data_IF_826433580198
#
_entry.id   IF_826433580198
#
_cell.length_a   1.000
_cell.length_b   1.000
_cell.length_c   1.000
_cell.angle_alpha   90.00
_cell.angle_beta   90.00
_cell.angle_gamma   90.00
#
_symmetry.space_group_name_H-M   'P 1'
#
loop_
_entity.id
_entity.type
_entity.pdbx_description
1 polymer ?
#
# COMPACT_ATOMS: atom_id res chain seq x y z
N UNK A 1 -9.74 4.64 36.56
CA UNK A 1 -10.30 3.82 38.03
C UNK A 1 -10.45 2.31 37.96
N UNK A 2 -10.32 1.23 38.74
CA UNK A 2 -10.49 -0.39 38.17
C UNK A 2 -12.14 -0.24 38.60
N UNK A 3 -12.68 -0.87 37.99
CA UNK A 3 -14.15 -0.99 38.80
C UNK A 3 -14.21 -1.75 39.84
N UNK A 4 -13.39 -3.28 39.67
CA UNK A 4 -13.35 -4.30 41.19
C UNK A 4 -11.78 -4.75 40.81
N UNK A 5 -11.43 -3.78 42.34
CA UNK A 5 -9.63 -4.02 42.74
C UNK A 5 -9.45 -5.41 43.29
N UNK A 6 -10.79 -5.92 44.08
CA UNK A 6 -10.26 -7.83 44.32
C UNK A 6 -10.01 -8.21 43.51
N UNK A 7 -10.65 -8.31 42.46
CA UNK A 7 -10.84 -9.29 40.90
C UNK A 7 -9.75 -8.80 40.50
N UNK A 8 -9.02 -7.65 40.01
CA UNK A 8 -7.87 -7.36 39.33
C UNK A 8 -6.70 -8.32 40.11
N UNK A 9 -6.47 -7.57 41.70
CA UNK A 9 -5.67 -8.34 42.81
C UNK A 9 -5.37 -10.16 42.71
N UNK A 10 -6.84 -10.66 42.49
CA UNK A 10 -6.85 -11.87 42.10
C UNK A 10 -5.98 -12.05 40.37
N UNK A 11 -6.19 -11.63 39.64
CA UNK A 11 -5.89 -12.39 38.55
C UNK A 11 -4.69 -11.86 38.11
N UNK A 12 -3.35 -10.67 39.14
CA UNK A 12 -2.22 -10.01 39.15
C UNK A 12 -1.66 -11.64 39.71
N UNK A 13 -2.40 -11.97 40.98
CA UNK A 13 -1.50 -12.80 41.70
C UNK A 13 -1.44 -14.01 41.18
N UNK A 14 -2.16 -14.79 40.24
CA UNK A 14 -2.10 -15.98 39.71
C UNK A 14 -1.23 -15.85 37.97
N UNK A 15 -0.82 -14.45 37.62
CA UNK A 15 0.01 -14.20 36.87
C UNK A 15 -0.65 -14.02 35.15
N UNK A 16 -1.76 -13.87 35.46
CA UNK A 16 -3.02 -13.71 34.08
C UNK A 16 -3.58 -12.21 34.00
N UNK A 17 -2.86 -11.58 34.69
CA UNK A 17 -3.03 -9.97 34.25
C UNK A 17 -1.61 -9.11 34.57
N UNK A 18 -1.64 -8.28 33.58
CA UNK A 18 -0.27 -7.54 33.97
C UNK A 18 -0.37 -5.80 34.40
N UNK A 19 0.80 -4.95 34.73
CA UNK A 19 -0.19 -3.82 35.20
C UNK A 19 -1.57 -3.02 34.49
N UNK A 20 -2.24 -2.34 35.37
CA UNK A 20 -3.20 -2.00 35.03
C UNK A 20 -2.72 -0.81 33.13
N UNK A 21 -3.45 -0.74 32.73
CA UNK A 21 -3.50 -0.25 31.59
C UNK A 21 -2.45 -0.36 30.44
N UNK A 22 -1.99 -2.17 31.52
CA UNK A 22 -1.01 -2.03 29.99
C UNK A 22 -1.73 -3.20 28.99
N UNK A 23 -2.48 -4.14 29.50
CA UNK A 23 -3.09 -5.19 28.72
C UNK A 23 -3.88 -4.34 27.43
N UNK A 24 -4.63 -3.69 27.29
CA UNK A 24 -5.10 -3.17 25.81
C UNK A 24 -3.87 -2.17 25.20
N UNK A 25 -3.32 -1.64 26.02
CA UNK A 25 -2.21 -1.01 24.67
C UNK A 25 -1.29 -2.62 24.22
N UNK A 26 -1.02 -3.64 24.89
CA UNK A 26 -0.28 -4.48 24.20
C UNK A 26 -1.44 -5.40 23.59
N UNK A 27 -2.21 -5.18 23.57
CA UNK A 27 -3.31 -5.98 22.64
C UNK A 27 -3.09 -5.15 20.98
N UNK A 28 -3.48 -4.08 21.11
CA UNK A 28 -3.77 -2.72 20.37
C UNK A 28 -1.93 -3.02 19.54
N UNK A 29 -1.07 -3.04 20.52
CA UNK A 29 0.04 -2.64 19.46
C UNK A 29 0.75 -4.17 19.08
N UNK A 30 -0.03 -5.42 19.55
CA UNK A 30 0.28 -7.19 18.62
C UNK A 30 -0.34 -7.10 17.98
N UNK A 31 -1.40 -6.29 18.17
CA UNK A 31 -2.71 -6.80 16.70
C UNK A 31 -2.20 -5.78 15.40
N UNK A 32 -1.78 -4.26 15.46
CA UNK A 32 -1.06 -3.99 14.27
C UNK A 32 0.33 -4.77 14.04
N UNK A 33 0.93 -4.68 15.09
CA UNK A 33 1.96 -5.58 14.47
C UNK A 33 2.12 -6.90 14.20
N UNK A 34 1.29 -7.55 13.88
CA UNK A 34 0.68 -8.53 13.42
C UNK A 34 -0.05 -8.34 11.87
N UNK A 35 0.22 -6.69 11.79
CA UNK A 35 -0.52 -6.23 10.11
C UNK A 35 -1.50 -6.13 10.24
N UNK A 36 -2.80 -5.84 11.00
CA UNK A 36 -4.24 -6.02 11.35
C UNK A 36 -4.17 -4.88 11.12
N UNK A 37 -6.13 -3.79 11.34
CA UNK A 37 -6.12 -3.22 11.23
C UNK A 37 -6.69 -3.13 12.73
N UNK A 38 -6.23 -1.57 13.09
CA UNK A 38 -6.40 -1.46 14.57
C UNK A 38 -7.79 -1.74 15.38
N UNK A 39 -7.61 -2.04 16.39
CA UNK A 39 -9.12 -2.30 17.21
C UNK A 39 -9.97 -1.62 17.57
N UNK A 40 -10.75 -1.60 17.53
CA UNK A 40 -12.13 -0.39 17.72
C UNK A 40 -12.84 -0.85 19.20
N UNK A 41 -12.99 0.48 19.97
CA UNK A 41 -13.24 0.58 20.98
C UNK A 41 -15.05 1.07 21.11
N UNK A 42 -15.58 0.50 21.11
CA UNK A 42 -17.26 1.19 21.24
C UNK A 42 -17.33 1.14 22.50
N UNK A 43 -17.85 2.64 23.30
CA UNK A 43 -18.25 2.65 24.77
C UNK A 43 -19.77 3.11 24.13
N UNK A 44 -20.59 2.72 24.51
CA UNK A 44 -21.69 2.47 24.77
C UNK A 44 -22.29 2.96 26.52
N UNK A 45 -22.40 4.06 26.84
CA UNK A 45 -22.59 5.06 28.34
C UNK A 45 -23.79 4.67 28.73
N UNK A 46 -25.09 4.25 27.53
CA UNK A 46 -26.38 4.46 27.78
C UNK A 46 -26.92 2.83 28.24
N UNK A 47 -26.34 2.35 27.64
CA UNK A 47 -26.02 0.69 28.02
C UNK A 47 -25.33 0.13 28.79
N UNK A 48 -24.35 1.11 29.04
CA UNK A 48 -23.30 0.82 30.38
C UNK A 48 -22.33 -0.61 29.83
N UNK A 49 -22.16 -0.53 28.48
CA UNK A 49 -21.83 -1.26 27.48
C UNK A 49 -20.43 -0.91 26.38
N UNK A 50 -19.65 -2.07 26.65
CA UNK A 50 -17.98 -1.88 26.06
C UNK A 50 -17.97 -2.91 25.14
N UNK A 51 -17.51 -2.86 24.10
CA UNK A 51 -17.38 -3.57 22.89
C UNK A 51 -15.97 -3.19 22.56
N UNK A 52 -14.81 -4.36 22.11
CA UNK A 52 -13.48 -4.39 21.56
C UNK A 52 -13.71 -5.03 20.63
N UNK A 53 -13.67 -4.79 19.31
CA UNK A 53 -13.29 -5.35 17.98
C UNK A 53 -12.43 -5.79 17.82
N UNK A 54 -11.83 -6.76 17.05
CA UNK A 54 -10.43 -7.21 16.29
C UNK A 54 -10.61 -7.76 15.02
N UNK A 55 -10.91 -6.60 14.15
CA UNK A 55 -11.36 -7.00 12.54
C UNK A 55 -9.79 -8.08 12.17
N UNK A 56 -9.92 -9.23 11.96
CA UNK A 56 -8.57 -9.95 11.16
C UNK A 56 -8.84 -9.30 9.59
N UNK A 57 -8.51 -8.36 9.73
CA UNK A 57 -8.10 -7.27 8.23
C UNK A 57 -7.01 -7.07 8.48
N UNK A 58 -6.34 -6.95 7.42
CA UNK A 58 -5.15 -6.56 7.01
C UNK A 58 -5.02 -4.67 6.63
N UNK A 59 -4.24 -3.99 7.18
CA UNK A 59 -4.48 -2.82 6.97
C UNK A 59 -3.62 -2.59 5.73
N UNK A 60 -2.76 -3.23 5.23
CA UNK A 60 -2.45 -2.95 3.88
C UNK A 60 -2.44 -3.79 2.98
N UNK A 61 -3.72 -3.86 2.42
CA UNK A 61 -4.61 -4.95 1.27
C UNK A 61 -3.09 -4.78 -0.08
N UNK A 62 -3.44 -5.54 -0.45
CA UNK A 62 -2.79 -5.79 -2.26
C UNK A 62 -3.25 -4.18 -2.93
N UNK A 63 -4.78 -4.63 -2.41
CA UNK A 63 -4.91 -3.42 -3.63
C UNK A 63 -4.85 -2.13 -3.54
N UNK A 64 -4.67 -1.67 -1.43
CA UNK A 64 -3.94 -0.63 -0.76
C UNK A 64 -2.35 -0.35 -1.52
N UNK A 65 -1.64 -1.18 -1.29
CA UNK A 65 0.29 -1.31 -1.64
C UNK A 65 -0.08 -0.58 -3.22
N UNK A 66 -0.84 -1.18 -4.27
CA UNK A 66 -0.84 -0.93 -5.68
C UNK A 66 -1.59 0.72 -5.35
N UNK A 67 -2.53 1.20 -4.60
CA UNK A 67 -2.63 2.16 -4.78
C UNK A 67 -1.43 3.77 -4.60
N UNK A 68 -0.96 3.17 -3.20
CA UNK A 68 -0.31 4.03 -2.92
C UNK A 68 0.74 4.60 -3.82
N UNK A 69 1.53 3.16 -4.76
CA UNK A 69 2.47 2.89 -5.48
C UNK A 69 1.49 3.50 -6.58
N UNK A 70 0.73 3.79 -6.94
CA UNK A 70 0.02 4.35 -8.49
C UNK A 70 0.22 5.71 -8.09
N UNK A 71 0.08 6.49 -6.73
CA UNK A 71 -0.26 7.91 -6.92
C UNK A 71 1.23 8.41 -6.68
N UNK A 72 2.82 7.47 -6.46
CA UNK A 72 4.00 8.01 -6.90
C UNK A 72 4.47 8.44 -5.92
N UNK A 73 3.51 8.45 -4.38
CA UNK A 73 4.26 8.86 -3.01
C UNK A 73 5.50 8.02 -2.24
N UNK A 74 6.56 8.29 -2.20
CA UNK A 74 7.41 7.36 -1.20
C UNK A 74 7.25 7.62 -0.19
N UNK A 75 6.26 6.86 0.82
CA UNK A 75 6.21 7.18 2.09
C UNK A 75 6.49 5.89 2.95
N UNK A 76 6.93 6.34 4.11
CA UNK A 76 7.50 5.40 5.12
C UNK A 76 6.20 4.28 5.58
N UNK A 77 7.17 3.41 6.14
CA UNK A 77 6.08 2.05 6.37
C UNK A 77 4.86 2.61 6.96
N UNK A 78 5.65 3.78 8.12
CA UNK A 78 4.27 3.89 9.54
C UNK A 78 3.53 5.33 8.80
N UNK A 79 3.81 6.46 7.75
CA UNK A 79 3.07 7.06 7.08
C UNK A 79 2.26 6.36 6.06
N UNK A 80 2.51 5.43 5.53
CA UNK A 80 1.58 4.03 4.73
C UNK A 80 0.73 3.45 5.20
N UNK A 81 0.98 2.90 6.46
CA UNK A 81 -0.18 2.30 7.39
C UNK A 81 -1.09 3.75 8.26
N UNK A 82 -0.75 4.62 8.33
CA UNK A 82 -1.53 5.85 8.74
C UNK A 82 -2.51 6.03 7.58
N UNK A 83 -1.78 6.30 6.42
CA UNK A 83 -2.66 6.70 4.93
C UNK A 83 -3.52 5.62 4.44
N UNK A 84 -3.22 4.59 4.59
CA UNK A 84 -3.93 3.09 4.45
C UNK A 84 -5.42 3.37 5.43
N UNK A 85 -5.23 3.60 6.24
CA UNK A 85 -6.42 3.45 7.66
C UNK A 85 -6.78 4.67 7.30
N UNK A 86 -6.59 5.82 7.07
CA UNK A 86 -7.63 7.20 6.57
C UNK A 86 -8.19 6.99 5.52
N UNK A 87 -7.70 5.70 4.30
CA UNK A 87 -9.01 5.46 3.20
C UNK A 87 -9.70 4.52 3.40
N UNK A 88 -10.09 3.93 4.52
CA UNK A 88 -10.65 3.34 5.36
C UNK A 88 -11.85 3.97 6.27
N UNK A 89 -11.22 4.60 6.55
CA UNK A 89 -11.99 5.85 7.68
C UNK A 89 -11.78 6.91 7.17
N UNK A 90 -12.75 7.75 6.96
CA UNK A 90 -13.38 9.14 6.45
C UNK A 90 -12.85 9.85 7.34
N UNK A 91 -12.23 9.38 8.45
CA UNK A 91 -11.25 10.99 9.67
C UNK A 91 -10.88 9.48 10.71
N UNK A 92 -9.46 10.85 10.49
CA UNK A 92 -8.51 10.13 11.64
C UNK A 92 -8.18 11.33 12.93
N UNK A 93 -8.07 10.60 13.58
CA UNK A 93 -7.43 11.17 15.00
C UNK A 93 -6.22 11.11 15.60
N UNK A 94 -5.83 11.75 16.33
CA UNK A 94 -3.99 11.81 17.04
C UNK A 94 -4.25 10.67 17.56
N UNK A 95 -5.36 9.83 18.19
CA UNK A 95 -5.61 8.33 18.93
C UNK A 95 -5.42 7.14 18.23
N UNK A 96 -5.89 7.65 16.64
CA UNK A 96 -5.80 6.78 15.86
C UNK A 96 -4.06 6.76 15.30
N UNK A 97 -3.80 7.52 14.65
CA UNK A 97 -2.31 7.45 14.35
C UNK A 97 -1.72 6.94 15.63
N UNK A 98 -1.63 7.20 16.67
CA UNK A 98 -1.20 6.73 17.96
C UNK A 98 -1.15 5.19 17.94
N UNK A 99 -2.33 4.86 17.38
CA UNK A 99 -2.85 3.28 17.78
C UNK A 99 -1.90 2.37 16.91
N UNK A 100 -1.86 3.38 15.63
CA UNK A 100 -1.31 2.33 14.94
C UNK A 100 0.57 2.66 14.50
N UNK A 101 0.77 3.95 15.16
CA UNK A 101 2.43 3.82 14.78
C UNK A 101 2.83 3.60 16.17
N UNK A 102 2.35 3.90 17.46
CA UNK A 102 2.47 3.71 18.47
C UNK A 102 3.57 4.47 19.12
N UNK A 103 3.71 5.93 18.20
CA UNK A 103 4.20 7.00 18.79
C UNK A 103 3.63 7.88 19.85
N UNK A 104 4.80 8.71 19.57
CA UNK A 104 4.36 10.10 20.75
C UNK A 104 3.40 11.21 19.92
N UNK A 105 3.22 11.87 20.82
CA UNK A 105 1.88 12.88 20.31
C UNK A 105 2.45 14.13 19.13
N UNK A 106 4.10 14.29 19.61
CA UNK A 106 4.50 15.35 18.36
C UNK A 106 4.76 14.42 17.08
N UNK A 107 5.71 13.72 17.55
CA UNK A 107 5.58 12.09 15.85
C UNK A 107 4.48 11.69 15.32
N UNK A 108 3.37 11.52 16.18
CA UNK A 108 2.13 11.63 15.50
C UNK A 108 1.75 12.49 14.54
N UNK A 109 1.91 14.51 15.08
CA UNK A 109 1.19 15.49 14.21
C UNK A 109 2.35 15.86 13.60
N UNK A 110 3.77 15.49 13.39
CA UNK A 110 4.33 14.90 12.26
C UNK A 110 4.64 14.53 11.21
N UNK A 111 3.52 13.30 11.64
CA UNK A 111 2.85 12.09 10.63
C UNK A 111 2.02 12.57 9.85
N UNK A 112 1.10 13.45 10.46
CA UNK A 112 0.09 13.90 10.06
C UNK A 112 0.06 15.00 9.18
N UNK A 113 1.06 15.91 9.58
CA UNK A 113 1.23 17.30 8.57
C UNK A 113 2.72 16.81 7.40
N UNK A 114 3.08 15.79 7.43
CA UNK A 114 3.79 15.33 6.24
C UNK A 114 3.12 14.56 5.21
N UNK A 115 1.88 14.30 5.60
CA UNK A 115 1.01 13.60 5.15
C UNK A 115 -0.04 14.77 3.83
N UNK A 116 -0.21 15.90 5.09
CA UNK A 116 -0.82 16.63 4.46
C UNK A 116 -0.08 17.84 3.24
N UNK A 117 1.56 18.13 3.53
CA UNK A 117 2.56 18.08 2.48
C UNK A 117 2.24 17.58 1.35
N UNK A 118 1.85 16.14 1.51
CA UNK A 118 2.20 15.33 -0.20
C UNK A 118 0.54 15.43 -0.17
N UNK A 119 0.08 16.40 -0.24
CA UNK A 119 -1.63 16.54 -0.75
C UNK A 119 -2.26 15.27 -0.07
N UNK A 120 -2.25 14.39 0.81
CA UNK A 120 -2.58 13.23 0.99
C UNK A 120 -4.09 13.05 1.63
N UNK A 121 -3.56 13.95 2.69
CA UNK A 121 -4.51 14.16 3.67
C UNK A 121 -4.96 15.94 3.91
N UNK A 122 -6.15 16.17 4.21
CA UNK A 122 -6.32 17.52 4.49
C UNK A 122 -6.69 17.66 5.73
N UNK A 123 -6.34 18.85 6.73
CA UNK A 123 -6.18 19.51 8.31
C UNK A 123 -8.06 19.79 8.20
N UNK A 124 -8.51 19.35 8.94
CA UNK A 124 -10.26 19.50 9.29
C UNK A 124 -10.06 20.16 10.19
N UNK A 125 -9.68 19.38 11.73
CA UNK A 125 -9.85 20.32 12.84
C UNK A 125 -8.21 20.08 13.26
N UNK A 126 -7.71 20.98 14.72
CA UNK A 126 -6.19 20.90 15.38
C UNK A 126 -5.90 19.46 15.84
N UNK A 127 -7.12 18.56 15.55
CA UNK A 127 -6.84 17.17 16.07
C UNK A 127 -7.26 16.00 15.35
N UNK A 128 -7.81 16.49 14.05
CA UNK A 128 -8.42 15.60 13.10
C UNK A 128 -8.17 15.56 11.07
N UNK A 129 -7.51 14.66 10.76
CA UNK A 129 -7.33 15.23 9.10
C UNK A 129 -8.37 13.80 8.79
N UNK A 130 -8.35 14.35 7.33
CA UNK A 130 -9.44 13.31 6.49
C UNK A 130 -8.59 13.37 5.14
N UNK A 131 -9.16 12.16 4.52
CA UNK A 131 -8.35 12.19 3.12
C UNK A 131 -9.13 13.34 2.28
N UNK A 132 -8.00 13.61 1.28
CA UNK A 132 -8.19 14.91 0.56
C UNK A 132 -9.13 14.16 -0.72
N UNK A 133 -10.20 15.37 -0.93
CA UNK A 133 -11.83 14.65 -2.04
C UNK A 133 -11.44 14.28 -3.05
N UNK A 134 -10.53 14.34 -3.92
CA UNK A 134 -9.73 13.52 -5.11
C UNK A 134 -9.13 12.57 -4.92
N UNK A 135 -8.44 12.46 -3.88
CA UNK A 135 -8.17 10.66 -3.31
C UNK A 135 -9.40 9.73 -3.14
N UNK A 136 -10.26 10.50 -2.47
CA UNK A 136 -11.49 9.59 -2.28
C UNK A 136 -12.62 8.93 -2.99
N UNK A 137 -12.46 9.80 -4.53
CA UNK A 137 -13.29 9.46 -5.37
C UNK A 137 -12.68 8.64 -6.66
N UNK A 138 -11.06 8.43 -6.34
CA UNK A 138 -9.89 7.18 -7.04
C UNK A 138 -10.59 6.28 -6.03
N UNK A 139 -10.37 6.15 -5.25
CA UNK A 139 -10.08 4.86 -4.08
C UNK A 139 -11.74 4.24 -3.99
N UNK A 140 -12.91 4.60 -4.23
CA UNK A 140 -13.94 4.11 -4.43
C UNK A 140 -13.70 3.64 -5.77
N UNK A 141 -13.58 4.24 -7.19
CA UNK A 141 -13.39 3.89 -8.36
C UNK A 141 -12.36 2.38 -8.22
N UNK A 142 -11.25 2.79 -7.77
CA UNK A 142 -10.75 1.59 -7.77
C UNK A 142 -11.37 0.05 -7.00
N UNK A 143 -12.19 0.22 -6.34
CA UNK A 143 -12.55 -0.85 -5.23
C UNK A 143 -13.99 -1.39 -6.78
N UNK A 144 -14.86 -0.78 -6.90
CA UNK A 144 -15.79 -0.86 -7.96
C UNK A 144 -15.25 -1.72 -9.63
N UNK A 145 -13.95 -1.67 -9.47
CA UNK A 145 -13.44 -2.00 -10.71
C UNK A 145 -13.19 -3.38 -10.52
N UNK A 146 -13.30 -3.90 -9.48
CA UNK A 146 -12.91 -5.86 -9.13
C UNK A 146 -14.49 -6.00 -9.22
N UNK A 147 -15.40 -5.87 -9.27
CA UNK A 147 -16.65 -6.34 -8.95
C UNK A 147 -17.48 -6.79 -10.01
N UNK A 148 -16.95 -6.53 -11.53
CA UNK A 148 -17.14 -6.38 -13.19
C UNK A 148 -15.91 -7.50 -13.57
N UNK A 149 -15.99 -8.25 -13.55
CA UNK A 149 -14.88 -9.09 -14.48
C UNK A 149 -14.55 -10.87 -14.21
N UNK A 150 -16.04 -11.42 -14.23
CA UNK A 150 -15.55 -12.59 -14.39
C UNK A 150 -15.78 -12.68 -15.98
N UNK A 151 -14.63 -13.22 -16.67
CA UNK A 151 -14.49 -13.94 -17.92
C UNK A 151 -13.26 -14.18 -18.42
N UNK A 152 -12.94 -15.52 -18.20
CA UNK A 152 -12.05 -16.16 -19.02
C UNK A 152 -11.51 -15.57 -20.50
N UNK A 153 -10.48 -15.04 -20.74
CA UNK A 153 -9.54 -15.59 -22.14
C UNK A 153 -8.33 -15.77 -21.96
N UNK A 154 -8.44 -17.31 -22.03
CA UNK A 154 -7.02 -18.09 -23.06
C UNK A 154 -6.64 -17.73 -24.04
N UNK A 155 -5.45 -16.88 -24.15
CA UNK A 155 -4.91 -16.63 -25.73
C UNK A 155 -3.77 -17.65 -25.71
N UNK A 156 -4.04 -18.55 -26.51
CA UNK A 156 -2.88 -19.22 -27.34
C UNK A 156 -2.79 -19.23 -28.55
N UNK A 157 -1.48 -18.71 -29.22
CA UNK A 157 -0.74 -19.06 -30.52
C UNK A 157 -0.54 -17.39 -31.63
N UNK A 158 0.48 -17.46 -31.34
CA UNK A 158 1.69 -18.21 -32.61
C UNK A 158 1.51 -17.71 -33.77
N UNK A 159 2.13 -16.56 -34.25
CA UNK A 159 2.93 -16.01 -35.27
C UNK A 159 2.57 -15.05 -36.50
N UNK A 160 2.32 -14.18 -37.78
CA UNK A 160 3.65 -14.08 -38.30
C UNK A 160 3.20 -12.35 -38.56
N UNK A 161 4.23 -11.66 -39.02
CA UNK A 161 4.39 -10.65 -40.49
C UNK A 161 4.17 -9.25 -39.59
N UNK A 162 5.32 -8.45 -40.38
CA UNK A 162 5.48 -7.32 -40.44
C UNK A 162 5.70 -7.10 -42.27
N UNK A 163 5.89 -5.71 -42.77
CA UNK A 163 5.76 -4.03 -41.85
C UNK A 163 4.91 -2.84 -42.67
N UNK A 164 4.94 -1.88 -42.58
CA UNK A 164 5.16 -0.97 -42.94
C UNK A 164 3.60 -0.03 -43.87
N UNK A 165 3.99 1.41 -43.99
CA UNK A 165 4.26 2.57 -43.25
C UNK A 165 3.39 3.79 -43.58
N UNK A 166 3.27 5.10 -43.27
CA UNK A 166 3.11 6.43 -43.16
C UNK A 166 2.22 7.38 -41.85
N UNK A 167 2.82 8.09 -41.17
CA UNK A 167 2.62 9.48 -41.72
C UNK A 167 1.32 9.96 -41.11
N UNK A 168 1.10 11.07 -40.23
CA UNK A 168 1.81 12.23 -39.87
C UNK A 168 1.64 12.94 -38.59
N UNK A 169 2.49 13.79 -37.92
CA UNK A 169 2.09 15.45 -37.00
C UNK A 169 1.22 15.26 -36.27
N UNK A 170 1.87 15.78 -35.11
CA UNK A 170 1.60 16.69 -33.78
C UNK A 170 0.49 17.42 -33.41
N UNK A 171 0.55 16.32 -31.74
CA UNK A 171 0.41 17.87 -30.81
C UNK A 171 0.95 17.48 -29.52
N UNK A 172 1.97 18.26 -29.29
CA UNK A 172 2.54 18.48 -27.95
C UNK A 172 1.75 18.56 -27.28
N UNK A 173 0.93 17.69 -25.90
CA UNK A 173 0.83 18.10 -25.00
C UNK A 173 1.62 17.38 -23.73
N UNK A 174 2.72 18.16 -23.14
CA UNK A 174 3.22 17.35 -22.14
C UNK A 174 2.12 16.81 -21.26
N UNK A 175 2.15 15.12 -20.92
CA UNK A 175 1.51 14.35 -20.03
C UNK A 175 1.44 15.25 -18.76
N UNK A 176 0.46 16.14 -18.42
CA UNK A 176 0.17 16.34 -16.92
C UNK A 176 0.37 14.96 -16.00
N UNK A 177 0.79 15.50 -14.29
CA UNK A 177 1.29 14.56 -13.62
C UNK A 177 0.39 13.83 -13.28
N UNK A 178 -1.15 14.41 -13.73
CA UNK A 178 -2.26 14.09 -12.98
C UNK A 178 -2.73 12.78 -14.09
N UNK A 179 -2.45 12.87 -15.33
CA UNK A 179 -3.26 11.71 -16.48
C UNK A 179 -2.61 10.31 -16.24
N UNK A 180 -1.26 10.18 -15.14
CA UNK A 180 -0.49 9.11 -15.22
C UNK A 180 -1.61 8.21 -14.17
N UNK A 181 -2.44 8.64 -13.39
CA UNK A 181 -2.88 8.08 -11.92
C UNK A 181 -4.23 7.17 -12.35
N UNK A 182 -4.31 6.90 -13.51
CA UNK A 182 -5.76 5.95 -13.73
C UNK A 182 -5.67 4.81 -14.40
N UNK A 183 -5.04 3.90 -13.95
CA UNK A 183 -4.86 2.68 -14.02
C UNK A 183 -5.46 1.73 -12.91
N UNK A 184 -6.08 1.24 -12.72
CA UNK A 184 -6.02 -0.11 -11.60
C UNK A 184 -5.05 -1.34 -11.82
N UNK A 185 -4.05 -1.40 -11.41
CA UNK A 185 -2.66 -2.40 -11.55
C UNK A 185 -3.34 -3.65 -11.26
N UNK A 186 -3.94 -4.32 -12.19
CA UNK A 186 -4.07 -5.76 -11.96
C UNK A 186 -2.19 -6.50 -12.74
N UNK A 187 -1.99 -6.64 -12.03
CA UNK A 187 -0.53 -7.58 -11.76
C UNK A 187 -0.85 -9.11 -12.37
N UNK A 188 -0.09 -9.15 -13.68
CA UNK A 188 0.24 -10.26 -14.45
C UNK A 188 0.86 -11.24 -13.60
N UNK A 189 0.69 -12.36 -13.67
CA UNK A 189 1.80 -13.41 -13.02
C UNK A 189 3.22 -13.09 -13.13
N UNK A 190 3.36 -13.01 -14.51
CA UNK A 190 4.73 -12.67 -14.93
C UNK A 190 5.54 -11.85 -14.04
N UNK A 191 5.00 -10.31 -14.01
CA UNK A 191 5.11 -9.33 -13.32
C UNK A 191 5.01 -9.24 -11.82
N UNK A 192 4.47 -10.50 -11.20
CA UNK A 192 4.58 -10.54 -10.03
C UNK A 192 5.47 -11.24 -9.79
N UNK A 193 6.19 -12.56 -10.53
CA UNK A 193 7.51 -13.10 -10.41
C UNK A 193 8.54 -12.36 -10.65
N UNK A 194 8.33 -11.09 -11.40
CA UNK A 194 9.28 -10.03 -11.83
C UNK A 194 9.88 -9.73 -10.04
N UNK A 195 8.69 -9.05 -9.65
CA UNK A 195 9.00 -8.79 -8.17
C UNK A 195 9.79 -9.21 -7.06
N UNK A 196 9.05 -10.68 -7.17
CA UNK A 196 9.91 -11.82 -6.15
C UNK A 196 11.05 -11.96 -6.67
N UNK A 197 11.51 -11.18 -7.95
CA UNK A 197 12.77 -12.00 -8.57
C UNK A 197 13.98 -10.85 -8.29
N UNK A 198 13.42 -9.59 -8.40
CA UNK A 198 14.11 -8.56 -8.54
C UNK A 198 14.43 -7.84 -6.83
N UNK A 199 14.30 -8.75 -5.34
CA UNK A 199 14.59 -8.03 -4.70
C UNK A 199 15.70 -8.01 -4.44
N UNK A 200 16.83 -8.56 -5.58
CA UNK A 200 18.19 -8.20 -5.72
C UNK A 200 18.12 -7.72 -7.15
N UNK A 201 19.11 -6.94 -7.27
CA UNK A 201 19.79 -6.47 -8.66
C UNK A 201 20.21 -7.20 -9.59
N UNK A 202 18.98 -6.79 -10.64
CA UNK A 202 18.73 -7.71 -12.20
C UNK A 202 19.06 -6.81 -13.08
N UNK A 203 20.05 -7.32 -14.39
CA UNK A 203 20.35 -7.10 -15.45
C UNK A 203 18.84 -7.35 -16.48
N UNK A 204 18.46 -6.38 -17.23
CA UNK A 204 17.32 -6.58 -18.18
C UNK A 204 17.40 -7.98 -19.03
N UNK A 205 18.86 -8.34 -19.20
CA UNK A 205 19.39 -9.71 -19.93
C UNK A 205 18.82 -10.71 -19.15
N UNK A 206 18.90 -10.51 -17.84
CA UNK A 206 18.63 -11.72 -16.66
C UNK A 206 16.93 -12.18 -16.81
N UNK A 207 16.81 -10.90 -16.76
CA UNK A 207 14.83 -10.38 -16.73
C UNK A 207 14.22 -11.35 -17.83
N UNK A 208 14.90 -11.12 -18.89
CA UNK A 208 14.50 -11.38 -19.93
C UNK A 208 14.84 -13.02 -20.43
N UNK A 209 15.97 -13.60 -20.18
CA UNK A 209 16.26 -14.63 -20.12
C UNK A 209 14.78 -15.67 -19.35
N UNK A 210 14.70 -15.13 -17.75
CA UNK A 210 13.88 -15.66 -17.37
C UNK A 210 12.50 -16.03 -17.63
N UNK A 211 12.05 -15.09 -18.50
CA UNK A 211 11.15 -14.97 -18.99
C UNK A 211 10.80 -16.10 -20.86
N UNK A 212 11.80 -16.65 -21.34
CA UNK A 212 11.97 -17.01 -22.45
C UNK A 212 11.70 -15.55 -23.74
N UNK A 213 11.70 -14.53 -23.24
CA UNK A 213 11.40 -13.19 -24.12
C UNK A 213 12.32 -13.02 -25.41
N UNK A 214 12.18 -13.37 -26.39
CA UNK A 214 13.10 -12.83 -27.62
C UNK A 214 12.83 -11.70 -27.72
N UNK A 215 11.54 -10.59 -27.69
CA UNK A 215 11.84 -8.85 -27.83
C UNK A 215 12.46 -8.09 -26.44
N UNK A 216 13.65 -7.75 -26.60
CA UNK A 216 14.17 -6.51 -25.28
C UNK A 216 13.23 -5.74 -25.34
N UNK A 217 12.55 -4.84 -26.56
CA UNK A 217 12.39 -3.62 -26.34
C UNK A 217 10.62 -3.92 -26.43
N UNK A 218 9.76 -5.21 -26.52
CA UNK A 218 8.57 -4.94 -26.08
C UNK A 218 8.52 -5.80 -24.40
N UNK A 219 9.31 -6.74 -24.11
CA UNK A 219 9.54 -7.00 -22.91
C UNK A 219 9.42 -5.86 -22.18
N UNK A 220 10.43 -4.82 -22.13
CA UNK A 220 11.01 -3.71 -21.44
C UNK A 220 9.40 -2.83 -21.21
N UNK A 221 9.03 -2.56 -22.86
CA UNK A 221 7.30 -1.54 -22.63
C UNK A 221 6.41 -2.24 -22.37
N UNK A 222 6.36 -3.52 -21.98
CA UNK A 222 4.96 -3.96 -21.57
C UNK A 222 4.79 -4.68 -20.62
N UNK A 223 5.91 -5.38 -19.85
CA UNK A 223 6.35 -5.76 -18.71
C UNK A 223 6.41 -4.89 -17.45
N UNK A 224 7.99 -4.42 -18.06
CA UNK A 224 9.29 -3.96 -16.73
C UNK A 224 8.82 -2.30 -16.34
N UNK A 225 8.32 -1.58 -17.54
CA UNK A 225 8.06 -0.32 -17.72
C UNK A 225 6.63 0.33 -16.97
N UNK A 226 5.43 -0.70 -16.95
CA UNK A 226 4.36 -0.57 -16.36
C UNK A 226 4.78 -0.67 -14.65
N UNK A 227 5.87 -1.65 -14.01
CA UNK A 227 6.03 -1.67 -12.70
C UNK A 227 6.92 -0.48 -12.12
N UNK A 228 8.27 0.35 -13.65
CA UNK A 228 8.60 1.40 -12.82
C UNK A 228 7.63 2.79 -13.02
N UNK A 229 6.74 2.74 -13.37
CA UNK A 229 5.84 3.66 -13.79
C UNK A 229 5.12 3.73 -12.37
N UNK A 230 4.55 2.63 -12.33
CA UNK A 230 3.61 1.77 -11.09
C UNK A 230 4.93 2.48 -9.64
N UNK A 231 5.92 2.67 -9.97
CA UNK A 231 6.74 2.35 -8.47
C UNK A 231 7.15 1.06 -7.98
N UNK A 232 7.09 0.01 -8.14
CA UNK A 232 6.96 -0.97 -7.52
C UNK A 232 8.61 -1.58 -7.57
N UNK A 233 8.91 -1.32 -9.02
CA UNK A 233 10.54 -1.25 -9.43
C UNK A 233 11.08 -0.25 -9.77
N UNK A 234 12.19 -0.10 -9.27
CA UNK A 234 13.32 1.23 -9.81
C UNK A 234 14.70 0.51 -10.27
N UNK A 235 15.11 1.78 -11.38
CA UNK A 235 16.18 1.76 -11.85
C UNK A 235 17.17 2.37 -10.73
N UNK A 236 18.70 1.35 -10.88
CA UNK A 236 19.78 1.98 -10.19
C UNK A 236 20.64 2.81 -10.05
N UNK A 237 20.25 3.01 -11.45
CA UNK A 237 20.97 4.52 -12.26
C UNK A 237 19.58 5.17 -12.91
N UNK A 238 19.11 5.66 -12.02
CA UNK A 238 18.01 6.87 -13.12
C UNK A 238 18.24 7.75 -13.82
N UNK A 239 19.51 8.40 -13.27
CA UNK A 239 20.12 9.50 -14.09
C UNK A 239 20.78 9.28 -15.50
N UNK A 240 21.14 7.95 -15.83
CA UNK A 240 21.53 7.18 -16.89
C UNK A 240 20.66 5.71 -17.44
N UNK A 241 19.30 6.07 -17.75
CA UNK A 241 18.45 4.84 -18.24
C UNK A 241 18.77 3.61 -19.08
N UNK A 242 19.47 3.94 -19.95
CA UNK A 242 20.52 3.63 -20.81
C UNK A 242 21.70 3.21 -20.66
N UNK A 243 22.09 3.07 -19.70
CA UNK A 243 23.95 2.35 -19.18
C UNK A 243 23.72 1.23 -19.62
N UNK A 244 24.70 0.96 -20.33
CA UNK A 244 24.85 -0.59 -20.27
C UNK A 244 24.99 -1.71 -18.97
N UNK A 245 25.20 -1.39 -17.60
CA UNK A 245 24.94 -2.21 -16.65
C UNK A 245 24.12 -1.47 -15.86
N UNK A 246 22.77 -1.01 -16.63
CA UNK A 246 21.61 -0.58 -15.62
C UNK A 246 20.62 -1.81 -14.87
N UNK A 247 20.64 -1.58 -13.50
CA UNK A 247 19.90 -2.61 -13.15
C UNK A 247 18.47 -2.39 -12.39
N UNK A 248 17.60 -3.23 -12.18
CA UNK A 248 16.38 -3.37 -11.89
C UNK A 248 16.03 -3.72 -10.41
N UNK A 249 15.63 -2.92 -9.12
CA UNK A 249 15.53 -3.79 -7.99
C UNK A 249 14.10 -3.40 -7.63
N UNK A 250 13.26 -4.15 -6.42
CA UNK A 250 12.06 -3.65 -6.47
C UNK A 250 12.20 -2.59 -4.92
N UNK A 251 11.28 -1.63 -5.14
CA UNK A 251 11.27 -0.32 -4.10
C UNK A 251 10.31 -0.81 -2.84
N UNK A 252 10.21 0.13 -2.08
CA UNK A 252 10.04 -0.54 -0.65
C UNK A 252 8.19 -0.67 -0.90
N UNK A 253 7.84 -0.25 -1.74
CA UNK A 253 6.24 -0.36 -2.11
C UNK A 253 6.19 -2.15 -2.51
N UNK A 254 6.71 -2.88 -3.86
CA UNK A 254 7.28 -4.07 -4.52
C UNK A 254 7.40 -4.79 -3.18
N UNK A 255 8.74 -4.61 -2.24
CA UNK A 255 8.47 -5.90 -1.70
C UNK A 255 7.80 -5.85 -0.52
N UNK A 256 7.05 -4.58 -0.37
CA UNK A 256 5.71 -4.82 0.65
C UNK A 256 4.40 -5.71 0.42
N UNK A 257 4.73 -5.60 -1.06
CA UNK A 257 3.50 -6.14 -2.03
C UNK A 257 4.03 -7.78 -1.97
N UNK A 258 5.22 -7.82 -2.17
CA UNK A 258 6.25 -9.58 -2.17
C UNK A 258 5.78 -9.65 -0.62
N UNK A 259 5.90 -9.45 0.26
CA UNK A 259 5.37 -10.07 1.62
C UNK A 259 4.23 -10.13 2.04
N UNK A 260 3.25 -9.55 1.58
CA UNK A 260 1.60 -10.02 1.39
C UNK A 260 1.08 -11.12 0.85
N UNK A 261 1.44 -11.18 -0.13
CA UNK A 261 1.43 -12.64 -1.10
C UNK A 261 2.88 -13.59 0.16
N UNK A 262 3.70 -13.35 0.58
CA UNK A 262 4.25 -14.53 1.43
C UNK A 262 3.20 -14.72 2.51
N UNK A 263 2.64 -13.46 2.94
CA UNK A 263 1.71 -13.77 4.46
C UNK A 263 0.44 -14.55 4.63
N UNK A 264 -0.13 -14.31 3.08
CA UNK A 264 -1.22 -15.13 2.69
C UNK A 264 -1.13 -16.68 2.27
N UNK A 265 0.06 -17.16 2.36
CA UNK A 265 0.50 -18.67 2.42
C UNK A 265 0.39 -19.59 3.20
#
# INVERSE_FOLDING_TARGET
EVRNPAIVNAFRRIGLSDQAGTGIRSIFNNWVYLGNTPPEVLNNKFAKTFELSLLKEKLLSEEQILFQSSIGVHLSPEHALVFAYACKHDRLTFTDIKAITGKTRSECREIGDHLVVQVLLQKVDDTSYEVTEHLKTHFVKSQTASVSGDSDQVDVDVNTDLPTPSDQVDNKIKPDLVTAITKTIKLSDKQRTILKKCEAPRSMAELQELFNYRNRSYFKKKIVNPLIESGLVQMTKPEKPNASNQKYVTTANGSRLVQSWRDDK
#
